data_IF_631454509939
#
_entry.id   IF_631454509939
#
_cell.length_a   1.000
_cell.length_b   1.000
_cell.length_c   1.000
_cell.angle_alpha   90.00
_cell.angle_beta   90.00
_cell.angle_gamma   90.00
#
_symmetry.space_group_name_H-M   'P 1'
#
loop_
_entity.id
_entity.type
_entity.pdbx_description
1 polymer ?
#
# COMPACT_ATOMS: atom_id res chain seq x y z
N UNK A 1 -18.46 6.12 23.90
CA UNK A 1 -19.71 5.63 23.46
C UNK A 1 -20.06 5.42 24.89
N UNK A 2 -21.07 5.52 25.54
CA UNK A 2 -21.88 5.19 26.52
C UNK A 2 -22.29 3.46 26.74
N UNK A 3 -22.40 3.17 28.41
CA UNK A 3 -22.25 1.66 28.88
C UNK A 3 -23.10 0.89 27.79
N UNK A 4 -24.27 1.08 28.13
CA UNK A 4 -25.47 0.93 27.55
C UNK A 4 -25.65 0.41 25.85
N UNK A 5 -24.93 1.52 25.17
CA UNK A 5 -24.88 1.58 24.04
C UNK A 5 -23.40 0.25 23.38
N UNK A 6 -22.05 0.61 24.55
CA UNK A 6 -21.27 -0.55 24.52
C UNK A 6 -22.34 -1.98 24.82
N UNK A 7 -22.73 -2.06 25.65
CA UNK A 7 -23.35 -3.94 26.07
C UNK A 7 -24.00 -4.35 25.15
N UNK A 8 -25.35 -3.39 24.66
CA UNK A 8 -25.79 -3.54 22.61
C UNK A 8 -24.82 -4.34 22.18
N UNK A 9 -24.07 -2.99 21.36
CA UNK A 9 -22.89 -3.21 20.54
C UNK A 9 -22.37 -4.70 20.62
N UNK A 10 -21.49 -4.37 21.17
CA UNK A 10 -20.39 -5.85 22.21
C UNK A 10 -21.41 -7.48 22.32
N UNK A 11 -22.78 -7.12 22.68
CA UNK A 11 -23.56 -8.48 22.55
C UNK A 11 -23.94 -8.95 20.83
N UNK A 12 -24.35 -7.92 20.70
CA UNK A 12 -25.06 -8.19 19.40
C UNK A 12 -23.53 -8.79 17.79
N UNK A 13 -22.63 -8.12 18.35
CA UNK A 13 -21.14 -8.51 17.27
C UNK A 13 -20.66 -9.91 18.16
N UNK A 14 -21.00 -10.16 19.17
CA UNK A 14 -20.58 -11.48 19.63
C UNK A 14 -21.26 -12.42 18.97
N UNK A 15 -22.98 -12.12 19.14
CA UNK A 15 -23.55 -13.37 18.97
C UNK A 15 -23.67 -13.35 16.94
N UNK A 16 -23.02 -12.55 16.02
CA UNK A 16 -22.61 -12.22 15.01
C UNK A 16 -21.57 -13.00 14.77
N UNK A 17 -20.45 -13.46 15.47
CA UNK A 17 -18.88 -13.96 15.61
C UNK A 17 -19.60 -15.66 15.36
N UNK A 18 -20.60 -15.83 16.52
CA UNK A 18 -20.55 -17.10 16.69
C UNK A 18 -19.99 -17.41 18.04
N UNK A 19 -19.44 -16.51 18.71
CA UNK A 19 -18.24 -16.70 19.97
C UNK A 19 -19.43 -16.68 20.94
N UNK A 20 -18.73 -17.43 21.92
CA UNK A 20 -19.23 -17.85 23.49
C UNK A 20 -18.90 -17.14 24.30
N UNK A 21 -19.34 -16.50 25.33
CA UNK A 21 -18.61 -15.65 26.33
C UNK A 21 -16.86 -15.73 26.69
N UNK A 22 -17.09 -17.66 27.25
CA UNK A 22 -16.10 -18.17 27.38
C UNK A 22 -14.82 -17.82 26.44
N UNK A 23 -15.39 -18.02 25.16
CA UNK A 23 -14.20 -17.61 23.63
C UNK A 23 -13.91 -16.37 23.75
N UNK A 24 -14.78 -15.62 23.43
CA UNK A 24 -14.24 -13.92 23.89
C UNK A 24 -13.46 -13.44 24.78
N UNK A 25 -13.91 -14.26 26.36
CA UNK A 25 -13.00 -14.02 27.71
C UNK A 25 -11.71 -14.74 27.32
N UNK A 26 -11.40 -15.63 26.71
CA UNK A 26 -9.87 -16.48 26.42
C UNK A 26 -9.43 -15.38 25.31
N UNK A 27 -10.19 -14.67 24.51
CA UNK A 27 -9.27 -14.59 22.65
C UNK A 27 -8.90 -12.77 23.40
N UNK A 28 -9.50 -12.30 24.39
CA UNK A 28 -9.04 -11.00 24.89
C UNK A 28 -8.41 -10.71 26.02
N UNK A 29 -8.41 -11.79 26.92
CA UNK A 29 -7.77 -11.82 28.37
C UNK A 29 -8.60 -10.84 29.22
N UNK A 30 -9.74 -10.90 29.14
CA UNK A 30 -10.37 -10.30 30.12
C UNK A 30 -11.32 -11.65 30.68
N UNK A 31 -11.63 -11.60 31.71
CA UNK A 31 -12.45 -12.67 32.83
C UNK A 31 -14.20 -12.76 31.64
N UNK A 32 -14.64 -14.19 32.08
CA UNK A 32 -15.94 -14.61 31.61
C UNK A 32 -16.99 -13.63 32.26
N UNK A 33 -16.56 -13.49 33.81
CA UNK A 33 -17.75 -12.92 34.75
C UNK A 33 -17.18 -11.29 34.01
N UNK A 34 -16.56 -11.14 33.92
CA UNK A 34 -16.36 -8.87 33.42
C UNK A 34 -17.16 -9.02 32.14
N UNK A 35 -16.96 -10.12 31.23
CA UNK A 35 -17.63 -10.33 29.75
C UNK A 35 -19.24 -9.99 30.20
N UNK A 36 -19.94 -11.16 31.05
CA UNK A 36 -21.25 -11.50 31.05
C UNK A 36 -21.43 -10.09 31.61
N UNK A 37 -21.22 -9.41 32.84
CA UNK A 37 -21.67 -8.04 33.07
C UNK A 37 -21.44 -6.97 32.26
N UNK A 38 -20.43 -6.97 31.11
CA UNK A 38 -20.57 -5.75 30.30
C UNK A 38 -21.55 -5.91 29.30
N UNK A 39 -21.89 -7.28 29.13
CA UNK A 39 -23.26 -7.60 27.75
C UNK A 39 -24.31 -7.39 28.82
N UNK A 40 -24.79 -7.46 29.89
CA UNK A 40 -25.74 -7.33 30.55
C UNK A 40 -25.91 -5.62 31.14
N UNK A 41 -25.08 -4.75 31.05
CA UNK A 41 -24.63 -3.11 31.20
C UNK A 41 -24.53 -3.22 32.96
N UNK A 42 -23.98 -4.35 33.60
CA UNK A 42 -23.93 -3.94 35.08
C UNK A 42 -22.45 -3.89 35.33
N UNK A 43 -21.86 -3.24 34.59
CA UNK A 43 -20.29 -2.89 34.51
C UNK A 43 -19.77 -2.13 33.54
N UNK A 44 -19.25 -0.93 33.76
CA UNK A 44 -18.55 -0.19 32.55
C UNK A 44 -17.34 -1.31 32.73
N UNK A 45 -16.90 -1.67 30.57
CA UNK A 45 -15.70 -1.44 30.63
C UNK A 45 -14.59 -0.43 30.06
N UNK A 46 -12.90 -0.45 31.01
CA UNK A 46 -12.20 0.52 30.13
C UNK A 46 -12.44 1.23 28.84
N UNK A 47 -12.32 2.28 28.15
CA UNK A 47 -11.57 2.51 26.84
C UNK A 47 -10.99 1.07 26.09
N UNK A 48 -9.89 1.38 26.94
CA UNK A 48 -8.69 0.03 26.60
C UNK A 48 -9.98 -1.28 25.98
N UNK A 49 -10.24 -1.73 27.23
CA UNK A 49 -10.91 -2.79 27.36
C UNK A 49 -11.96 -3.18 26.06
N UNK A 50 -13.17 -1.98 25.97
CA UNK A 50 -13.29 -1.97 24.87
C UNK A 50 -13.33 -2.42 24.25
N UNK A 51 -12.34 -0.95 23.46
CA UNK A 51 -11.56 -1.31 21.95
C UNK A 51 -10.88 -2.69 21.83
N UNK A 52 -10.25 -3.27 22.58
CA UNK A 52 -10.57 -4.57 22.34
C UNK A 52 -10.89 -5.85 22.17
N UNK A 53 -12.08 -5.69 22.69
CA UNK A 53 -13.16 -6.31 22.65
C UNK A 53 -13.76 -6.31 21.54
N UNK A 54 -14.17 -4.87 20.78
CA UNK A 54 -14.83 -5.26 19.61
C UNK A 54 -13.83 -4.73 18.13
N UNK A 55 -12.60 -4.93 18.90
CA UNK A 55 -11.30 -5.40 17.52
C UNK A 55 -11.41 -7.01 17.09
N UNK A 56 -11.43 -7.43 18.53
CA UNK A 56 -11.63 -9.22 18.26
C UNK A 56 -12.72 -9.33 17.86
N UNK A 57 -14.11 -9.10 17.95
CA UNK A 57 -14.89 -9.20 17.32
C UNK A 57 -14.96 -9.05 16.13
N UNK A 58 -14.91 -7.59 15.74
CA UNK A 58 -14.76 -7.25 14.14
C UNK A 58 -13.87 -8.38 13.27
N UNK A 59 -12.72 -8.51 13.76
CA UNK A 59 -12.35 -9.99 13.49
C UNK A 59 -13.05 -11.01 12.67
N UNK A 60 -13.77 -11.57 13.99
CA UNK A 60 -14.28 -12.70 13.66
C UNK A 60 -15.68 -12.16 13.01
N UNK A 61 -16.07 -11.39 12.75
CA UNK A 61 -16.80 -11.11 11.62
C UNK A 61 -16.82 -10.78 10.30
N UNK A 62 -15.43 -10.36 9.89
CA UNK A 62 -15.08 -10.26 8.78
C UNK A 62 -14.55 -11.53 8.15
N UNK A 63 -15.46 -11.73 6.88
CA UNK A 63 -15.08 -12.62 6.48
C UNK A 63 -13.60 -12.74 5.25
N UNK A 64 -12.99 -11.60 5.18
CA UNK A 64 -12.07 -11.35 5.08
C UNK A 64 -11.06 -10.07 5.63
N UNK A 65 -10.33 -10.57 6.74
CA UNK A 65 -10.06 -9.91 7.77
C UNK A 65 -8.71 -8.75 7.40
N UNK A 66 -7.74 -10.34 6.69
CA UNK A 66 -6.20 -9.77 6.19
C UNK A 66 -6.23 -10.34 4.57
N UNK A 67 -5.66 -9.40 4.07
CA UNK A 67 -4.74 -10.09 2.97
C UNK A 67 -3.12 -9.00 2.40
N UNK A 68 -2.76 -10.08 1.61
CA UNK A 68 -1.52 -9.54 0.94
C UNK A 68 -1.34 -9.13 -0.33
N UNK A 69 -0.22 -7.98 -0.33
CA UNK A 69 0.39 -7.65 -1.49
C UNK A 69 1.50 -7.22 -2.13
N UNK A 70 1.35 -6.72 -3.29
CA UNK A 70 3.42 -6.44 -3.34
C UNK A 70 2.92 -5.27 -3.37
N UNK A 71 4.03 -4.01 -2.34
CA UNK A 71 3.94 -2.67 -2.39
C UNK A 71 4.51 -1.76 -3.45
N UNK A 72 5.85 -2.05 -3.10
CA UNK A 72 6.95 -1.97 -4.29
C UNK A 72 7.87 -3.19 -4.44
N UNK A 73 8.46 -2.85 -5.55
CA UNK A 73 9.00 -3.77 -6.24
C UNK A 73 10.19 -2.64 -7.21
N UNK A 74 11.42 -2.52 -7.00
CA UNK A 74 12.63 -2.55 -7.60
C UNK A 74 13.62 -3.33 -8.50
N UNK A 75 14.16 -3.41 -9.55
CA UNK A 75 14.82 -4.66 -9.57
C UNK A 75 16.09 -3.47 -10.84
N UNK A 76 17.11 -4.02 -10.47
CA UNK A 76 18.36 -3.56 -11.48
C UNK A 76 19.08 -4.91 -12.37
N UNK A 77 19.02 -4.22 -13.77
CA UNK A 77 18.97 -5.40 -14.90
C UNK A 77 20.76 -4.83 -15.34
N UNK A 78 21.37 -5.66 -15.56
CA UNK A 78 22.81 -5.81 -16.29
C UNK A 78 22.16 -5.30 -17.42
N UNK A 79 22.09 -4.52 -18.23
CA UNK A 79 21.70 -3.92 -19.48
C UNK A 79 21.93 -2.42 -19.51
N UNK A 80 21.91 -1.56 -20.72
CA UNK A 80 21.68 -0.31 -20.75
C UNK A 80 20.41 -0.30 -21.57
N UNK A 81 19.99 -1.05 -22.23
CA UNK A 81 19.12 -0.64 -23.06
C UNK A 81 17.38 -0.94 -21.79
N UNK A 82 16.99 0.28 -22.07
CA UNK A 82 16.07 0.16 -21.48
C UNK A 82 14.27 -0.97 -21.91
N UNK A 83 14.41 -0.10 -23.35
CA UNK A 83 13.30 -1.28 -24.17
C UNK A 83 13.76 -2.31 -24.15
N UNK A 84 14.91 -2.88 -24.19
CA UNK A 84 14.84 -4.51 -24.27
C UNK A 84 14.02 -4.75 -22.62
N UNK A 85 14.72 -4.27 -21.59
CA UNK A 85 13.30 -4.40 -20.41
C UNK A 85 12.11 -4.02 -19.77
N UNK A 86 11.64 -2.94 -21.05
CA UNK A 86 10.22 -2.97 -21.76
C UNK A 86 9.90 -4.52 -22.53
N UNK A 87 9.83 -4.80 -23.50
CA UNK A 87 10.00 -5.85 -24.46
C UNK A 87 9.83 -7.41 -23.32
N UNK A 88 11.21 -7.74 -22.92
CA UNK A 88 11.45 -8.82 -22.62
C UNK A 88 10.89 -8.98 -20.87
N UNK A 89 11.12 -8.31 -19.99
CA UNK A 89 10.68 -8.63 -18.66
C UNK A 89 9.11 -7.99 -18.27
N UNK A 90 8.80 -6.94 -18.61
CA UNK A 90 7.13 -6.44 -18.88
C UNK A 90 6.67 -7.46 -19.62
N UNK A 91 7.05 -7.28 -20.90
CA UNK A 91 6.37 -8.00 -22.15
C UNK A 91 5.33 -7.21 -22.33
N UNK A 92 5.52 -6.06 -22.76
CA UNK A 92 4.84 -4.29 -23.07
C UNK A 92 5.48 -3.98 -24.56
N UNK A 93 4.88 -3.34 -25.05
CA UNK A 93 5.76 -2.91 -26.53
C UNK A 93 6.05 -0.85 -26.14
N UNK A 94 7.20 -1.25 -26.30
CA UNK A 94 7.36 0.16 -25.72
C UNK A 94 7.17 1.21 -26.23
N UNK A 95 6.59 1.63 -27.54
CA UNK A 95 5.47 2.51 -28.11
C UNK A 95 5.00 3.29 -27.00
N UNK A 96 3.95 2.56 -26.26
CA UNK A 96 3.58 3.12 -25.31
C UNK A 96 4.16 3.69 -24.29
N UNK A 97 5.54 3.53 -24.18
CA UNK A 97 6.42 4.31 -22.99
C UNK A 97 6.91 5.59 -23.21
N UNK A 98 5.91 6.71 -22.32
CA UNK A 98 6.56 8.12 -22.69
C UNK A 98 7.91 8.28 -22.27
N UNK A 99 8.95 8.58 -22.73
CA UNK A 99 10.29 9.05 -22.51
C UNK A 99 10.47 10.03 -22.07
N UNK A 100 11.13 10.51 -21.12
CA UNK A 100 11.80 11.49 -20.20
C UNK A 100 12.99 11.92 -20.46
N UNK A 101 13.48 12.71 -20.53
CA UNK A 101 14.99 13.20 -20.43
C UNK A 101 15.84 13.60 -19.51
N UNK A 102 15.36 12.89 -18.21
CA UNK A 102 15.43 13.14 -16.88
C UNK A 102 15.18 11.52 -16.08
N UNK A 103 16.33 11.36 -15.56
CA UNK A 103 15.89 10.08 -14.47
C UNK A 103 15.97 11.06 -12.95
N UNK A 104 15.21 9.52 -12.01
CA UNK A 104 15.67 9.45 -10.68
C UNK A 104 16.88 8.61 -9.69
N UNK A 105 17.35 8.80 -9.06
CA UNK A 105 18.72 8.19 -8.20
C UNK A 105 19.80 8.10 -9.19
N UNK A 106 19.95 9.28 -9.79
CA UNK A 106 21.33 9.36 -10.79
C UNK A 106 21.22 8.98 -12.45
N UNK A 107 19.85 7.91 -12.39
CA UNK A 107 19.55 7.95 -13.87
C UNK A 107 19.50 9.11 -14.57
N UNK A 108 19.80 9.14 -15.91
CA UNK A 108 19.49 10.57 -17.01
C UNK A 108 18.61 10.38 -17.50
N UNK A 109 17.50 9.06 -17.63
CA UNK A 109 15.84 9.44 -18.66
C UNK A 109 15.59 8.35 -17.66
N UNK A 110 14.22 8.53 -18.50
CA UNK A 110 13.15 7.22 -17.70
C UNK A 110 12.18 7.13 -18.82
N UNK A 111 11.47 5.74 -18.99
CA UNK A 111 10.53 5.62 -19.50
C UNK A 111 9.38 4.84 -18.59
N UNK A 112 7.85 5.91 -19.00
CA UNK A 112 6.77 5.93 -18.30
C UNK A 112 5.64 5.31 -18.70
N UNK A 113 4.88 4.17 -18.24
CA UNK A 113 3.75 3.63 -18.40
C UNK A 113 2.77 4.11 -17.18
N UNK A 114 1.96 5.22 -17.19
CA UNK A 114 1.43 5.64 -15.62
C UNK A 114 2.55 5.65 -14.87
N UNK A 115 2.42 4.60 -13.87
CA UNK A 115 3.55 4.61 -12.68
C UNK A 115 4.27 3.60 -12.74
N UNK A 116 4.54 2.88 -13.79
CA UNK A 116 5.42 1.79 -14.41
C UNK A 116 7.12 2.81 -14.76
N UNK A 117 8.20 2.83 -13.80
CA UNK A 117 8.89 3.52 -14.32
C UNK A 117 10.20 2.65 -14.81
N UNK A 118 10.89 2.49 -16.18
CA UNK A 118 12.18 2.44 -16.34
C UNK A 118 13.02 2.79 -16.45
N UNK A 119 14.26 3.18 -15.72
CA UNK A 119 14.98 4.41 -15.91
C UNK A 119 16.59 3.61 -16.55
N UNK A 120 16.92 4.27 -17.30
CA UNK A 120 18.16 4.37 -17.87
C UNK A 120 19.65 5.04 -17.30
N UNK A 121 20.46 4.47 -18.01
CA UNK A 121 21.71 5.14 -17.75
C UNK A 121 22.59 4.91 -18.65
N UNK A 122 23.75 5.32 -19.49
CA UNK A 122 25.09 5.01 -20.09
C UNK A 122 25.63 4.38 -19.67
N UNK A 123 25.87 4.42 -17.83
CA UNK A 123 27.03 3.35 -17.13
C UNK A 123 26.49 2.11 -17.08
N UNK A 124 27.21 1.43 -17.54
CA UNK A 124 26.78 0.05 -17.53
C UNK A 124 26.70 -0.56 -16.13
N UNK A 125 27.52 -0.30 -14.97
CA UNK A 125 27.23 0.02 -14.18
C UNK A 125 26.36 -0.12 -13.03
N UNK A 126 25.45 0.91 -13.24
CA UNK A 126 24.52 1.10 -12.91
C UNK A 126 23.17 0.38 -13.39
N UNK A 127 23.19 0.29 -15.22
CA UNK A 127 22.31 -0.64 -15.90
C UNK A 127 21.02 -0.10 -15.77
N UNK A 128 20.02 -1.01 -16.50
CA UNK A 128 18.35 -0.34 -16.04
C UNK A 128 17.67 -0.96 -14.80
N UNK A 129 17.40 0.49 -14.23
CA UNK A 129 16.42 0.55 -13.21
C UNK A 129 14.67 -0.07 -13.26
N UNK A 130 13.73 -1.24 -12.81
CA UNK A 130 12.96 -1.03 -12.81
C UNK A 130 12.24 -0.62 -11.40
N UNK A 131 11.00 0.61 -11.34
CA UNK A 131 10.64 0.75 -10.31
C UNK A 131 8.84 0.76 -10.53
N UNK A 132 8.32 0.19 -9.40
CA UNK A 132 6.95 -0.46 -9.30
C UNK A 132 7.25 0.06 -7.94
N UNK A 133 5.84 1.25 -7.94
CA UNK A 133 5.87 1.88 -6.31
C UNK A 133 4.33 2.16 -5.84
N UNK A 134 3.77 1.64 -5.19
CA UNK A 134 2.17 1.52 -5.06
C UNK A 134 1.12 1.43 -6.20
N UNK A 135 0.98 2.95 -6.72
CA UNK A 135 0.15 2.93 -8.24
C UNK A 135 1.18 2.41 -9.21
N UNK A 136 2.12 2.04 -9.04
CA UNK A 136 2.93 1.25 -10.40
C UNK A 136 3.12 0.04 -10.00
N UNK A 137 2.86 -1.01 -8.73
CA UNK A 137 2.68 -2.42 -8.97
C UNK A 137 1.08 -2.10 -8.89
N UNK A 138 0.10 -1.84 -8.92
CA UNK A 138 -1.59 -1.78 -9.40
C UNK A 138 -1.81 -1.52 -10.57
N UNK A 139 -0.64 -0.67 -11.49
CA UNK A 139 -0.50 -0.57 -12.66
C UNK A 139 0.03 -2.02 -13.57
N UNK A 140 0.98 -2.81 -13.09
CA UNK A 140 1.67 -3.54 -13.39
C UNK A 140 0.66 -4.78 -13.19
N UNK A 141 0.17 -5.10 -11.71
CA UNK A 141 -1.10 -6.24 -11.73
C UNK A 141 -1.65 -5.90 -12.94
N UNK A 142 -2.59 -4.80 -13.52
CA UNK A 142 -3.15 -4.61 -14.56
C UNK A 142 -2.67 -5.11 -16.00
N UNK A 143 -1.22 -5.02 -16.34
CA UNK A 143 -0.63 -6.12 -17.38
C UNK A 143 -0.47 -7.25 -17.04
N UNK A 144 -0.43 -7.59 -15.44
CA UNK A 144 -0.20 -9.04 -15.61
C UNK A 144 -1.43 -10.05 -15.90
N UNK A 145 -2.42 -9.24 -15.42
CA UNK A 145 -4.15 -9.61 -15.07
C UNK A 145 -4.06 -9.72 -17.45
N UNK A 146 -3.75 -8.72 -17.94
CA UNK A 146 -3.86 -9.08 -19.28
C UNK A 146 -2.90 -9.90 -20.08
N UNK A 147 -1.93 -10.79 -19.30
CA UNK A 147 -0.81 -11.16 -19.95
C UNK A 147 -1.51 -13.12 -19.16
N UNK A 148 -2.32 -12.99 -18.37
CA UNK A 148 -2.48 -13.90 -17.39
C UNK A 148 -1.72 -14.52 -16.86
N UNK A 149 -0.55 -13.47 -16.69
CA UNK A 149 0.52 -13.81 -15.34
C UNK A 149 0.32 -13.36 -14.01
N UNK A 150 0.84 -13.53 -13.00
CA UNK A 150 0.81 -13.28 -11.58
C UNK A 150 2.52 -12.57 -11.16
N UNK A 151 2.21 -12.47 -9.67
CA UNK A 151 3.75 -11.82 -9.04
C UNK A 151 4.61 -13.14 -10.00
N UNK A 152 4.62 -14.46 -9.12
CA UNK A 152 5.35 -15.19 -9.43
C UNK A 152 5.70 -15.65 -10.53
N UNK A 153 5.09 -15.52 -11.65
CA UNK A 153 5.73 -15.57 -13.00
C UNK A 153 6.81 -14.23 -13.42
N UNK A 154 6.27 -13.27 -12.66
CA UNK A 154 6.89 -11.87 -13.06
C UNK A 154 7.79 -12.10 -12.51
N UNK A 155 8.33 -12.35 -11.52
CA UNK A 155 9.50 -12.43 -10.53
C UNK A 155 10.37 -13.23 -10.98
N UNK A 156 10.10 -14.20 -10.64
CA UNK A 156 10.63 -15.26 -12.21
C UNK A 156 11.74 -14.64 -13.68
N UNK A 157 10.55 -14.36 -13.94
CA UNK A 157 11.40 -13.62 -15.30
C UNK A 157 12.24 -12.11 -14.90
N UNK A 158 12.28 -11.45 -14.37
CA UNK A 158 13.16 -10.71 -13.50
C UNK A 158 14.24 -11.08 -13.43
N UNK A 159 14.49 -12.15 -12.74
CA UNK A 159 15.35 -13.11 -12.16
C UNK A 159 15.87 -13.76 -13.75
N UNK A 160 15.71 -14.71 -14.37
CA UNK A 160 15.80 -15.06 -15.46
C UNK A 160 16.40 -14.23 -16.59
N UNK A 161 16.00 -13.00 -16.71
CA UNK A 161 16.62 -11.99 -17.18
C UNK A 161 18.05 -10.83 -16.73
N UNK A 162 18.47 -12.07 -15.75
CA UNK A 162 19.46 -11.19 -15.00
C UNK A 162 19.12 -9.60 -13.73
N UNK A 163 17.89 -9.64 -13.52
CA UNK A 163 17.87 -8.67 -13.03
C UNK A 163 18.18 -8.97 -11.34
N UNK A 164 18.60 -8.21 -10.28
CA UNK A 164 18.94 -7.97 -9.04
C UNK A 164 17.51 -7.24 -8.09
N UNK A 165 16.92 -7.81 -7.30
CA UNK A 165 15.85 -7.13 -6.78
C UNK A 165 16.91 -6.47 -5.78
N UNK A 166 16.21 -5.00 -5.71
CA UNK A 166 17.10 -3.96 -4.76
C UNK A 166 15.91 -3.36 -3.62
N UNK A 167 14.41 -3.91 -4.03
CA UNK A 167 13.78 -3.31 -3.03
C UNK A 167 12.21 -4.45 -3.46
N UNK A 168 11.71 -4.86 -1.96
CA UNK A 168 10.81 -5.68 -2.40
C UNK A 168 9.78 -5.54 -0.89
N UNK A 169 8.59 -4.67 -0.89
CA UNK A 169 7.82 -4.42 0.01
C UNK A 169 6.58 -5.11 -0.30
N UNK A 170 6.29 -5.82 0.97
CA UNK A 170 5.03 -6.91 1.44
C UNK A 170 3.36 -6.01 1.77
N UNK A 171 2.48 -5.68 1.84
CA UNK A 171 1.66 -5.30 2.38
C UNK A 171 0.86 -6.08 3.17
N UNK A 172 0.37 -6.07 4.55
CA UNK A 172 -0.85 -6.65 5.38
C UNK A 172 -1.71 -5.52 4.92
N UNK A 173 -2.82 -5.74 4.60
CA UNK A 173 -4.31 -4.83 4.60
C UNK A 173 -4.81 -5.45 5.56
N UNK A 174 -5.35 -4.44 6.48
CA UNK A 174 -6.24 -4.84 7.80
C UNK A 174 -7.75 -4.48 7.23
N UNK A 175 -8.51 -4.89 7.28
CA UNK A 175 -9.81 -5.16 6.27
C UNK A 175 -10.83 -4.66 8.10
N UNK A 176 -10.51 -5.15 9.24
CA UNK A 176 -11.44 -4.98 10.13
C UNK A 176 -10.77 -4.24 11.13
N UNK A 177 -9.60 -3.65 11.29
CA UNK A 177 -8.91 -2.72 12.21
C UNK A 177 -8.63 -3.64 13.40
N UNK A 178 -8.07 -4.76 13.24
CA UNK A 178 -7.66 -5.63 14.04
C UNK A 178 -6.52 -4.78 14.49
N UNK A 179 -5.71 -4.28 13.95
CA UNK A 179 -4.43 -3.87 13.96
C UNK A 179 -4.73 -2.34 14.71
N UNK A 180 -4.46 -2.08 16.33
CA UNK A 180 -4.27 -1.06 16.68
C UNK A 180 -3.44 -0.09 16.73
N UNK A 181 -2.76 0.63 15.71
CA UNK A 181 -1.56 1.32 15.48
C UNK A 181 -1.04 2.53 16.69
N UNK A 182 -2.28 2.76 17.03
CA UNK A 182 -1.88 3.82 18.03
C UNK A 182 -1.36 3.16 19.49
N UNK A 183 -2.77 2.32 20.11
CA UNK A 183 -1.68 1.24 21.44
C UNK A 183 -0.33 0.67 21.33
N UNK A 184 -0.39 0.23 19.87
CA UNK A 184 0.66 -0.98 19.59
C UNK A 184 2.29 0.53 19.05
N UNK A 185 1.81 1.49 18.95
CA UNK A 185 2.88 2.22 19.01
C UNK A 185 3.47 3.28 20.38
N UNK A 186 2.40 3.12 21.32
CA UNK A 186 2.16 3.03 22.77
C UNK A 186 3.18 1.91 23.44
N UNK A 187 2.71 0.97 23.59
CA UNK A 187 3.70 -0.31 23.99
C UNK A 187 4.75 -0.20 23.62
N UNK A 188 5.05 -0.18 22.50
CA UNK A 188 6.40 -0.17 21.78
C UNK A 188 7.23 1.09 22.44
N UNK A 189 6.88 2.02 22.46
CA UNK A 189 7.88 3.41 23.17
C UNK A 189 7.45 2.78 24.65
N UNK A 190 6.89 2.42 25.71
CA UNK A 190 7.00 2.02 26.59
C UNK A 190 7.56 0.64 27.17
N UNK A 191 8.23 -0.08 26.19
CA UNK A 191 9.21 -0.94 26.32
C UNK A 191 8.30 -2.54 26.34
N UNK A 192 7.24 -2.39 25.89
CA UNK A 192 5.96 -3.70 25.88
C UNK A 192 6.20 -4.46 24.70
N UNK A 193 7.35 -4.36 23.52
CA UNK A 193 7.39 -5.12 22.60
C UNK A 193 8.92 -5.90 23.14
N UNK A 194 8.96 -6.79 22.31
CA UNK A 194 10.34 -7.54 22.08
C UNK A 194 10.44 -7.56 20.52
N UNK A 195 11.81 -6.66 20.21
CA UNK A 195 12.23 -6.45 19.21
C UNK A 195 13.33 -6.56 19.25
N UNK A 196 14.12 -6.96 17.66
CA UNK A 196 15.51 -6.84 17.23
C UNK A 196 16.43 -5.44 16.99
N UNK A 197 15.49 -4.96 17.03
CA UNK A 197 15.67 -3.36 16.48
C UNK A 197 15.09 -2.53 17.57
N UNK A 198 16.39 -1.60 18.09
CA UNK A 198 15.99 -0.38 19.31
C UNK A 198 15.81 0.74 18.87
N UNK A 199 15.65 1.10 17.01
CA UNK A 199 15.48 2.33 16.36
C UNK A 199 13.98 2.52 15.64
N UNK A 200 13.28 3.20 16.48
CA UNK A 200 11.27 3.52 15.76
C UNK A 200 11.49 5.18 15.57
N UNK A 201 10.29 5.12 15.18
CA UNK A 201 9.61 6.68 14.66
C UNK A 201 8.22 6.27 14.63
N UNK A 202 7.80 7.28 15.54
CA UNK A 202 6.14 7.67 15.60
C UNK A 202 5.86 8.74 15.32
N UNK A 203 4.87 8.73 14.23
CA UNK A 203 4.61 9.75 13.37
C UNK A 203 2.81 10.07 13.60
N UNK A 204 2.63 11.06 14.31
CA UNK A 204 1.48 11.92 14.71
C UNK A 204 0.75 12.56 14.18
N UNK A 205 0.05 12.30 12.74
CA UNK A 205 -0.81 13.82 12.88
C UNK A 205 -2.06 14.65 13.56
N UNK A 206 -1.81 15.59 13.62
CA UNK A 206 -3.11 16.12 14.17
C UNK A 206 -3.37 18.01 13.51
N UNK A 207 -4.62 18.43 13.95
CA UNK A 207 -5.25 19.56 13.70
C UNK A 207 -5.32 20.29 15.31
N UNK A 208 -5.05 21.28 15.17
CA UNK A 208 -4.64 22.15 16.30
C UNK A 208 -6.43 22.31 17.12
N UNK A 209 -7.20 22.75 15.72
CA UNK A 209 -8.82 23.00 16.51
C UNK A 209 -9.64 22.33 15.23
N UNK A 210 -10.38 22.23 15.24
CA UNK A 210 -11.89 20.76 14.70
C UNK A 210 -12.09 19.77 16.05
N UNK A 211 -13.01 18.91 15.30
CA UNK A 211 -14.01 18.26 15.79
C UNK A 211 -12.42 16.68 15.18
N UNK A 212 -11.77 17.03 14.43
CA UNK A 212 -10.79 15.51 14.19
C UNK A 212 -9.70 16.41 14.80
N UNK A 213 -9.12 15.74 15.73
CA UNK A 213 -7.95 16.42 16.36
C UNK A 213 -6.58 15.51 16.11
N UNK A 214 -7.32 14.10 15.49
CA UNK A 214 -6.08 12.70 15.52
C UNK A 214 -6.30 12.39 14.15
N UNK A 215 -5.44 13.17 12.95
CA UNK A 215 -5.42 12.46 11.80
C UNK A 215 -5.33 10.90 11.38
N UNK A 216 -3.93 10.68 11.38
CA UNK A 216 -3.24 9.45 11.48
C UNK A 216 -2.08 8.96 12.41
N UNK A 217 -1.92 7.78 12.87
CA UNK A 217 -0.87 7.19 13.40
C UNK A 217 0.02 6.37 12.48
N UNK A 218 1.66 6.75 12.61
CA UNK A 218 2.35 5.65 11.22
C UNK A 218 3.31 5.25 12.22
N UNK A 219 3.66 4.06 13.00
CA UNK A 219 4.74 3.64 13.47
C UNK A 219 5.77 2.84 12.30
N UNK A 220 6.83 3.13 12.70
CA UNK A 220 8.07 2.55 11.63
C UNK A 220 8.66 1.88 13.01
N UNK A 221 9.15 0.33 12.66
CA UNK A 221 10.35 -0.21 13.43
C UNK A 221 11.28 -0.44 12.76
N UNK A 222 12.44 0.19 13.75
CA UNK A 222 13.93 -0.34 12.29
C UNK A 222 13.70 1.44 11.59
N UNK A 223 15.48 1.19 11.41
CA UNK A 223 15.73 2.42 10.72
C UNK A 223 15.27 2.45 9.21
N UNK A 224 15.07 3.52 8.52
CA UNK A 224 14.34 3.75 7.16
C UNK A 224 16.00 3.63 5.80
N UNK A 225 16.77 3.43 6.83
CA UNK A 225 18.14 2.74 6.30
C UNK A 225 18.87 1.72 6.24
N UNK A 226 18.15 0.49 7.23
CA UNK A 226 18.37 -0.73 7.35
C UNK A 226 17.95 -1.33 6.33
N UNK A 227 18.47 -2.32 5.99
CA UNK A 227 17.54 -3.70 4.89
C UNK A 227 16.06 -4.29 5.10
N UNK A 228 15.56 -4.01 6.19
CA UNK A 228 14.54 -4.83 6.62
C UNK A 228 14.33 -3.58 7.62
N UNK A 229 12.81 -2.78 7.41
CA UNK A 229 12.35 -2.05 8.12
C UNK A 229 10.56 -2.31 8.26
N UNK A 230 10.11 -1.93 9.08
CA UNK A 230 8.47 -1.91 9.54
C UNK A 230 7.51 -1.11 9.31
N UNK A 231 6.73 -0.40 8.66
CA UNK A 231 5.30 0.29 8.57
C UNK A 231 4.33 -0.08 8.70
N UNK A 232 3.57 0.27 9.77
CA UNK A 232 2.43 0.12 10.55
C UNK A 232 1.73 1.67 10.50
N UNK A 233 0.59 1.65 9.86
CA UNK A 233 -0.38 2.79 9.56
C UNK A 233 -1.63 2.33 9.63
N UNK A 234 -2.59 3.90 9.97
CA UNK A 234 -3.88 4.11 9.49
C UNK A 234 -4.29 4.45 8.57
N UNK A 235 -4.58 3.47 7.39
CA UNK A 235 -4.52 3.56 6.00
C UNK A 235 -5.67 4.27 5.60
N UNK A 236 -6.84 4.42 5.71
CA UNK A 236 -7.89 5.08 5.99
C UNK A 236 -8.07 6.66 6.03
N UNK A 237 -7.47 6.39 7.49
CA UNK A 237 -7.29 7.76 7.65
C UNK A 237 -6.15 8.59 7.21
N UNK A 238 -4.98 7.80 6.63
CA UNK A 238 -4.36 9.03 5.49
C UNK A 238 -5.07 8.87 4.09
N UNK A 239 -5.74 7.64 3.77
CA UNK A 239 -6.75 8.24 2.47
C UNK A 239 -7.53 9.17 2.87
N UNK A 240 -7.69 9.34 3.98
CA UNK A 240 -9.38 10.17 4.32
C UNK A 240 -8.16 12.00 3.81
N UNK A 241 -7.16 12.02 4.77
CA UNK A 241 -6.29 13.42 4.29
C UNK A 241 -6.50 13.72 3.15
N UNK A 242 -5.99 13.09 1.77
CA UNK A 242 -6.00 12.73 0.78
C UNK A 242 -7.33 13.16 0.33
N UNK A 243 -8.51 13.12 0.49
CA UNK A 243 -10.11 13.22 0.35
C UNK A 243 -10.22 12.04 -0.97
N UNK A 244 -9.64 10.76 -0.08
CA UNK A 244 -9.81 9.19 -0.79
C UNK A 244 -10.41 8.55 0.21
N UNK A 245 -11.21 7.54 -0.51
CA UNK A 245 -12.16 6.38 0.12
C UNK A 245 -11.16 5.54 0.22
N UNK A 246 -10.92 4.38 1.30
CA UNK A 246 -10.27 3.10 1.25
C UNK A 246 -11.36 2.29 2.22
N UNK A 247 -11.44 0.83 2.00
CA UNK A 247 -11.75 0.53 3.31
C UNK A 247 -10.81 -0.10 4.15
N UNK A 248 -9.41 -0.46 3.50
CA UNK A 248 -8.42 -0.39 4.14
C UNK A 248 -8.25 -0.07 5.24
N UNK A 249 -8.44 -0.30 6.64
CA UNK A 249 -8.83 0.63 7.94
C UNK A 249 -7.11 0.36 8.64
N UNK A 250 -6.53 -0.59 8.39
CA UNK A 250 -4.94 -0.11 8.36
C UNK A 250 -4.08 -1.29 7.16
N UNK A 251 -2.78 -0.72 7.91
CA UNK A 251 -1.68 -1.60 6.89
C UNK A 251 -0.46 -1.43 7.45
N UNK A 252 -0.12 -3.03 7.21
CA UNK A 252 1.26 -3.52 8.10
C UNK A 252 2.62 -3.39 7.00
N UNK A 253 3.27 -2.89 6.35
CA UNK A 253 4.17 -2.55 5.78
C UNK A 253 5.73 -3.76 5.46
N UNK A 254 5.94 -4.60 4.99
CA UNK A 254 7.37 -5.13 5.55
C UNK A 254 8.34 -4.62 4.06
N UNK A 255 9.24 -4.04 4.78
CA UNK A 255 10.11 -3.22 3.52
C UNK A 255 11.19 -3.78 3.72
N UNK A 256 11.96 -4.27 2.73
CA UNK A 256 13.22 -4.93 2.37
C UNK A 256 13.79 -4.87 1.61
N UNK A 257 14.86 -4.37 1.29
CA UNK A 257 15.71 -3.72 0.62
C UNK A 257 17.46 -4.78 0.31
N UNK A 258 17.89 -4.66 -1.21
CA UNK A 258 19.49 -5.23 -1.24
C UNK A 258 19.15 -6.96 -0.91
N UNK A 259 20.04 -7.38 -0.17
CA UNK A 259 20.18 -9.13 0.21
C UNK A 259 18.63 -9.57 1.08
N UNK A 260 18.24 -8.27 1.93
CA UNK A 260 16.59 -9.32 2.32
C UNK A 260 15.70 -9.17 1.31
N UNK A 261 15.81 -8.66 0.40
CA UNK A 261 15.04 -8.28 -0.52
C UNK A 261 14.99 -9.59 -1.64
N UNK A 262 16.37 -9.82 -2.02
CA UNK A 262 16.63 -11.17 -2.97
C UNK A 262 16.05 -12.19 -2.04
N UNK A 263 16.58 -12.29 -0.83
CA UNK A 263 16.35 -13.49 0.20
C UNK A 263 14.77 -14.22 0.28
N UNK A 264 14.30 -12.97 0.29
CA UNK A 264 12.50 -13.02 0.27
C UNK A 264 11.96 -12.98 -1.14
N UNK A 265 12.46 -12.68 -2.32
CA UNK A 265 11.65 -13.11 -3.34
C UNK A 265 12.26 -14.67 -3.36
N UNK A 266 13.72 -14.98 -3.24
CA UNK A 266 13.83 -16.78 -3.54
C UNK A 266 12.84 -16.96 -2.84
N UNK A 267 12.82 -16.96 -1.19
CA UNK A 267 12.37 -17.74 -0.49
C UNK A 267 10.81 -17.82 -0.99
N UNK A 268 10.23 -16.83 -1.37
CA UNK A 268 8.64 -16.90 -1.98
C UNK A 268 8.28 -17.98 -2.99
N UNK A 269 9.62 -17.38 -3.79
CA UNK A 269 9.00 -17.96 -5.48
C UNK A 269 9.82 -20.08 -5.06
N UNK A 270 10.24 -20.57 -4.23
CA UNK A 270 11.05 -21.57 -3.83
C UNK A 270 9.61 -22.36 -3.03
N UNK A 271 9.39 -21.68 -2.06
CA UNK A 271 8.03 -21.96 -1.02
C UNK A 271 6.51 -21.79 -1.51
N UNK A 272 6.37 -21.06 -2.96
CA UNK A 272 5.07 -20.62 -2.76
C UNK A 272 4.18 -20.00 -1.60
N UNK A 273 4.60 -19.83 -0.51
CA UNK A 273 4.46 -19.81 0.53
C UNK A 273 4.48 -18.37 1.30
N UNK A 274 3.45 -17.22 0.56
CA UNK A 274 3.63 -15.73 0.99
C UNK A 274 3.35 -15.59 2.36
N UNK A 275 2.22 -16.60 2.98
CA UNK A 275 1.54 -16.84 4.46
C UNK A 275 2.92 -16.58 5.56
N UNK A 276 3.42 -18.00 4.96
CA UNK A 276 4.67 -18.55 6.40
C UNK A 276 5.84 -17.21 6.02
N UNK A 277 6.20 -16.65 5.11
CA UNK A 277 7.28 -15.94 4.84
C UNK A 277 7.54 -14.78 5.50
N UNK A 278 5.51 -14.38 5.25
CA UNK A 278 5.13 -12.70 5.80
C UNK A 278 5.40 -12.78 7.51
N UNK A 279 4.53 -14.04 8.42
CA UNK A 279 4.60 -14.28 9.76
C UNK A 279 6.17 -14.46 10.06
N UNK A 280 6.88 -15.34 9.34
CA UNK A 280 8.05 -15.54 9.78
C UNK A 280 9.09 -14.13 9.82
N UNK A 281 9.06 -13.51 9.26
CA UNK A 281 9.38 -11.75 8.96
C UNK A 281 9.41 -10.92 10.50
N UNK A 282 7.57 -10.98 10.40
CA UNK A 282 7.55 -10.23 11.41
C UNK A 282 7.62 -11.31 13.36
N UNK A 283 8.01 -12.18 13.09
CA UNK A 283 8.14 -13.19 14.24
C UNK A 283 9.73 -12.83 15.12
N UNK A 284 10.57 -13.09 13.94
CA UNK A 284 11.71 -12.93 13.79
C UNK A 284 12.16 -11.44 14.21
N UNK A 285 11.49 -10.62 13.85
CA UNK A 285 11.31 -9.04 14.19
C UNK A 285 10.95 -8.08 15.34
N UNK A 286 9.94 -8.23 15.61
CA UNK A 286 9.01 -8.16 16.99
C UNK A 286 7.85 -8.43 17.09
N UNK A 287 7.90 -8.64 18.06
CA UNK A 287 6.27 -9.10 18.87
C UNK A 287 6.11 -8.28 20.39
N UNK A 288 4.98 -8.40 20.77
CA UNK A 288 4.12 -7.80 21.18
C UNK A 288 3.13 -9.10 22.52
N UNK A 289 4.23 -9.31 23.59
CA UNK A 289 3.47 -10.38 24.67
C UNK A 289 2.41 -9.73 25.33
N UNK A 290 1.73 -10.54 25.86
CA UNK A 290 0.72 -10.00 26.82
C UNK A 290 -0.59 -9.13 25.71
N UNK A 291 -0.55 -8.82 24.44
CA UNK A 291 -1.30 -7.92 23.72
C UNK A 291 -2.35 -9.02 22.80
N UNK A 292 -3.65 -9.09 23.26
CA UNK A 292 -4.31 -9.98 22.64
C UNK A 292 -5.11 -9.98 20.86
N UNK A 293 -4.71 -8.77 20.47
CA UNK A 293 -5.13 -8.21 19.52
C UNK A 293 -4.01 -8.44 18.70
N UNK A 294 -2.50 -8.40 19.05
CA UNK A 294 -1.45 -9.18 18.18
C UNK A 294 -1.58 -10.79 18.08
N UNK A 295 -1.73 -11.20 19.22
CA UNK A 295 -2.10 -12.82 19.31
C UNK A 295 -2.87 -13.05 18.20
N UNK A 296 -3.95 -12.53 18.02
CA UNK A 296 -5.26 -13.28 17.35
C UNK A 296 -4.44 -13.03 15.74
N UNK A 297 -3.43 -11.67 15.45
CA UNK A 297 -2.73 -11.54 14.07
C UNK A 297 -1.96 -12.34 13.71
N UNK A 298 -0.96 -12.74 14.90
CA UNK A 298 -0.18 -13.83 14.25
C UNK A 298 -0.48 -15.22 14.18
N UNK A 299 -1.70 -15.54 15.08
CA UNK A 299 -2.25 -16.85 14.71
C UNK A 299 -3.24 -17.05 13.88
N UNK A 300 -3.18 -16.03 12.35
CA UNK A 300 -3.98 -16.18 11.77
C UNK A 300 -3.66 -17.33 10.81
N UNK A 301 -4.49 -18.18 10.38
CA UNK A 301 -4.66 -19.36 9.85
C UNK A 301 -4.16 -18.84 7.81
N UNK A 302 -4.71 -18.17 7.40
CA UNK A 302 -4.42 -17.89 5.55
C UNK A 302 -4.72 -16.20 5.34
N UNK A 303 -2.98 -16.22 4.61
CA UNK A 303 -3.26 -14.86 4.27
C UNK A 303 -3.22 -15.23 2.75
N UNK A 304 -4.04 -14.77 2.32
CA UNK A 304 -4.39 -14.41 0.62
C UNK A 304 -3.15 -13.75 0.12
N UNK A 305 -2.83 -13.87 -1.01
CA UNK A 305 -2.06 -13.32 -1.55
C UNK A 305 -2.54 -12.53 -2.86
N UNK A 306 -2.69 -11.42 -3.32
CA UNK A 306 -3.68 -10.84 -4.00
C UNK A 306 -3.38 -9.77 -5.17
N UNK A 307 -3.65 -9.17 -5.98
CA UNK A 307 -3.28 -8.63 -6.72
C UNK A 307 -4.46 -7.38 -6.90
N UNK A 308 -4.49 -6.15 -6.69
CA UNK A 308 -5.41 -5.45 -7.20
C UNK A 308 -5.32 -4.24 -7.85
N UNK A 309 -5.71 -5.03 -9.51
CA UNK A 309 -5.11 -4.23 -10.92
C UNK A 309 -6.29 -2.67 -10.51
N UNK A 310 -4.91 -1.80 -11.34
CA UNK A 310 -5.28 -0.55 -11.61
C UNK A 310 -5.31 -0.34 -12.41
N UNK A 311 -5.99 -0.16 -13.94
CA UNK A 311 -5.69 0.48 -15.24
C UNK A 311 -4.87 2.07 -14.84
N UNK A 312 -3.91 2.37 -15.59
CA UNK A 312 -3.32 3.83 -16.27
C UNK A 312 -4.37 4.43 -15.93
N UNK A 313 -4.40 5.89 -15.16
CA UNK A 313 -5.58 6.69 -15.11
C UNK A 313 -4.71 8.24 -14.76
N UNK A 314 -5.85 9.34 -15.08
CA UNK A 314 -5.34 10.80 -14.80
C UNK A 314 -5.76 11.41 -13.48
N UNK A 315 -6.07 10.53 -12.38
CA UNK A 315 -5.91 10.99 -10.81
C UNK A 315 -5.02 12.02 -10.35
N UNK A 316 -3.61 11.77 -10.59
CA UNK A 316 -2.91 12.74 -10.25
C UNK A 316 -2.72 14.11 -11.18
N UNK A 317 -3.05 14.18 -13.00
CA UNK A 317 -3.02 15.45 -13.33
C UNK A 317 -4.54 16.20 -12.86
N UNK A 318 -5.46 15.48 -12.65
CA UNK A 318 -6.70 16.00 -12.33
C UNK A 318 -6.51 16.13 -10.87
N UNK A 319 -5.71 15.89 -10.22
CA UNK A 319 -5.60 16.58 -8.67
C UNK A 319 -4.82 17.80 -8.59
N UNK A 320 -3.64 18.13 -9.52
CA UNK A 320 -2.28 19.00 -9.74
C UNK A 320 -3.73 20.26 -10.87
N UNK A 321 -4.42 19.96 -11.16
CA UNK A 321 -5.75 20.53 -12.37
C UNK A 321 -6.45 21.50 -10.91
N UNK A 322 -7.31 20.54 -10.52
CA UNK A 322 -7.84 21.09 -9.39
C UNK A 322 -7.46 21.94 -8.30
N UNK A 323 -6.18 21.66 -7.88
CA UNK A 323 -5.03 22.13 -6.66
C UNK A 323 -4.38 23.49 -7.59
N UNK A 324 -3.76 23.57 -8.44
CA UNK A 324 -2.88 24.51 -9.24
C UNK A 324 -3.08 25.49 -10.38
N UNK A 325 -4.01 24.69 -11.11
CA UNK A 325 -4.70 25.32 -12.08
C UNK A 325 -6.13 26.00 -12.36
N UNK A 326 -6.82 25.40 -11.86
CA UNK A 326 -8.37 25.93 -11.66
C UNK A 326 -8.30 27.42 -10.79
N UNK A 327 -8.01 27.36 -9.59
CA UNK A 327 -7.94 28.35 -9.46
C UNK A 327 -7.26 29.80 -9.69
N UNK A 328 -6.33 29.55 -10.59
CA UNK A 328 -5.74 30.34 -11.44
C UNK A 328 -6.69 30.80 -12.52
N UNK A 329 -7.50 29.79 -13.59
CA UNK A 329 -8.54 30.22 -14.08
C UNK A 329 -10.01 30.81 -13.86
N UNK A 330 -10.02 30.80 -12.55
CA UNK A 330 -11.37 31.06 -11.76
C UNK A 330 -11.05 32.73 -11.45
N UNK A 331 -9.62 33.05 -11.16
CA UNK A 331 -8.97 34.22 -11.13
C UNK A 331 -9.23 34.83 -12.70
N UNK A 332 -9.10 34.57 -13.57
CA UNK A 332 -8.69 35.30 -14.73
C UNK A 332 -10.19 35.25 -15.56
N UNK A 333 -11.16 34.13 -14.98
CA UNK A 333 -12.13 34.48 -15.17
C UNK A 333 -13.21 35.85 -14.43
N UNK A 334 -12.76 36.06 -13.13
CA UNK A 334 -13.21 37.20 -12.39
C UNK A 334 -12.70 38.02 -12.90
N UNK A 335 -11.49 38.64 -13.44
CA UNK A 335 -10.86 39.37 -13.86
C UNK A 335 -11.40 40.24 -15.18
N UNK A 336 -11.46 38.88 -16.10
CA UNK A 336 -12.52 39.22 -17.25
C UNK A 336 -13.85 39.96 -17.11
N UNK A 337 -14.84 39.07 -16.01
CA UNK A 337 -15.84 39.68 -15.79
C UNK A 337 -15.90 41.26 -15.23
N UNK A 338 -14.82 41.77 -14.53
CA UNK A 338 -14.36 42.93 -13.95
C UNK A 338 -14.21 43.97 -14.54
N UNK A 339 -13.61 43.65 -15.59
CA UNK A 339 -12.00 44.89 -16.71
C UNK A 339 -13.07 44.68 -17.72
N UNK A 340 -13.68 43.90 -18.12
CA UNK A 340 -13.96 43.86 -19.82
C UNK A 340 -13.00 43.12 -20.54
N UNK A 341 -11.80 42.38 -20.20
CA UNK A 341 -10.85 41.47 -20.87
C UNK A 341 -11.31 40.37 -21.21
N UNK A 342 -10.25 39.80 -22.05
CA UNK A 342 -10.71 39.19 -22.89
C UNK A 342 -9.18 37.48 -22.59
N UNK A 343 -8.77 37.79 -21.58
CA UNK A 343 -7.77 36.68 -21.25
C UNK A 343 -7.95 35.49 -21.24
N UNK A 344 -8.96 34.82 -20.76
CA UNK A 344 -9.69 33.44 -21.31
C UNK A 344 -9.52 32.78 -22.45
N UNK A 345 -10.08 33.92 -23.48
CA UNK A 345 -10.04 33.72 -25.12
C UNK A 345 -8.59 32.95 -25.53
N UNK A 346 -7.82 34.08 -24.94
CA UNK A 346 -6.30 33.35 -25.31
C UNK A 346 -5.78 32.09 -24.58
N UNK A 347 -6.37 31.33 -23.36
CA UNK A 347 -6.47 30.37 -22.89
C UNK A 347 -6.86 29.18 -24.00
N UNK A 348 -8.25 29.60 -24.42
CA UNK A 348 -9.07 29.06 -25.36
C UNK A 348 -8.11 28.36 -26.39
N UNK A 349 -7.15 29.44 -26.76
CA UNK A 349 -6.75 29.43 -28.34
C UNK A 349 -5.22 28.48 -28.74
N UNK A 350 -5.31 28.04 -26.71
CA UNK A 350 -3.81 27.09 -26.96
C UNK A 350 -4.35 25.74 -27.29
N UNK A 351 -4.68 25.54 -28.23
CA UNK A 351 -5.51 24.46 -29.21
C UNK A 351 -4.25 23.00 -29.33
N UNK A 352 -3.02 22.97 -29.52
CA UNK A 352 -1.63 22.23 -29.27
C UNK A 352 -1.24 21.52 -27.79
N UNK A 353 -1.48 19.68 -28.38
CA UNK A 353 -1.05 18.79 -27.55
C UNK A 353 0.78 19.10 -27.76
N UNK A 354 1.50 19.20 -26.26
CA UNK A 354 2.13 18.52 -26.88
C UNK A 354 3.09 17.04 -27.11
N UNK A 355 3.68 16.28 -28.17
CA UNK A 355 3.84 14.40 -27.96
C UNK A 355 4.08 13.68 -27.05
N UNK A 356 4.27 14.18 -25.71
CA UNK A 356 4.11 13.60 -23.91
C UNK A 356 2.27 13.65 -23.56
N UNK A 357 1.96 14.51 -24.05
CA UNK A 357 0.32 14.76 -24.16
C UNK A 357 -0.58 13.92 -25.00
N UNK A 358 0.31 13.96 -26.32
CA UNK A 358 -0.50 12.77 -27.08
C UNK A 358 -0.22 11.72 -26.48
N UNK A 359 1.04 10.93 -26.27
CA UNK A 359 1.64 9.65 -25.80
C UNK A 359 0.47 9.17 -24.37
N UNK A 360 0.09 10.13 -23.71
CA UNK A 360 -0.70 9.99 -22.47
C UNK A 360 -1.85 9.91 -23.04
N UNK A 361 -2.72 10.61 -23.82
CA UNK A 361 -4.02 10.39 -24.86
C UNK A 361 -3.63 8.59 -24.54
N UNK A 362 -2.78 8.73 -25.72
CA UNK A 362 -2.90 7.33 -26.22
C UNK A 362 -3.03 6.49 -25.34
N UNK A 363 -1.91 6.29 -24.46
CA UNK A 363 -2.16 5.33 -23.22
C UNK A 363 -3.14 5.29 -22.31
N UNK A 364 -4.04 6.45 -22.40
CA UNK A 364 -5.12 5.97 -22.08
C UNK A 364 -6.47 5.73 -22.61
N UNK A 365 -6.66 5.57 -24.39
CA UNK A 365 -7.25 5.34 -24.93
C UNK A 365 -7.05 4.32 -25.11
N UNK A 366 -6.05 2.98 -25.48
CA UNK A 366 -5.74 2.06 -26.09
C UNK A 366 -6.05 1.31 -25.04
N UNK A 367 -6.03 0.04 -25.50
CA UNK A 367 -6.75 -1.08 -24.88
C UNK A 367 -5.57 -1.92 -24.60
N UNK A 368 -5.65 -2.18 -23.11
CA UNK A 368 -4.62 -2.81 -22.01
C UNK A 368 -4.19 -4.08 -23.85
N UNK A 369 -4.51 -5.08 -24.45
CA UNK A 369 -4.70 -6.43 -25.08
C UNK A 369 -2.99 -5.44 -26.16
N UNK A 370 -3.76 -4.58 -26.39
CA UNK A 370 -2.88 -3.91 -27.28
C UNK A 370 -1.41 -3.35 -26.98
N UNK A 371 -1.35 -3.22 -25.87
CA UNK A 371 -0.20 -2.54 -24.97
C UNK A 371 0.92 -3.67 -25.14
N UNK A 372 0.19 -5.21 -24.71
CA UNK A 372 1.11 -5.98 -24.38
C UNK A 372 1.70 -6.86 -25.76
N UNK A 373 2.85 -6.78 -25.33
CA UNK A 373 3.58 -8.23 -26.47
C UNK A 373 2.88 -9.74 -26.66
N UNK A 374 3.01 -10.15 -28.39
CA UNK A 374 2.14 -11.45 -28.18
C UNK A 374 3.03 -12.40 -27.41
N UNK A 375 1.95 -13.45 -27.02
CA UNK A 375 2.78 -14.63 -26.50
C UNK A 375 4.69 -15.09 -27.07
N UNK A 376 4.93 -14.94 -28.50
CA UNK A 376 6.21 -15.36 -28.81
C UNK A 376 7.47 -14.70 -28.67
N UNK A 377 7.27 -13.69 -28.31
CA UNK A 377 8.23 -13.16 -27.66
C UNK A 377 8.80 -12.86 -26.44
N UNK A 378 8.32 -13.92 -25.35
CA UNK A 378 8.42 -14.60 -24.20
C UNK A 378 9.62 -15.64 -24.34
N UNK A 379 9.84 -16.49 -25.34
CA UNK A 379 10.72 -17.14 -25.90
C UNK A 379 12.04 -17.04 -26.74
N UNK A 380 11.91 -15.71 -26.68
CA UNK A 380 13.39 -15.32 -27.90
C UNK A 380 14.39 -15.28 -26.71
#
# INVERSE_FOLDING_TARGET
MNNLEFALKMKNKRLASGLSQGELASLTHVSRYSINRFENGKANASKETQNIILRCLNYYICDKPFYLLVDYLSVRFPTTDALEVIRKVLGMKADYFIHYDYGYYGYKEHYAYGEIKVMASDDEHMGVFLELKGAGSRNMEYVLQAQSRDWYSFLNRCLDCGGVIRRFDLAINDMCGLLDIPTLSEKYKNGGADCRCKNYENVQGGKLSGKNRNLASTLYIGSKTSTKYFCLYEKQKEQATKKKHTDIINRFEIRLRDKKAVQAVEELLLTYNPHGLVFYLITDFVEFPDYPLWEIFISHDSLPFEMNPVPVNMERTLQWLERQVMPSIVMIEEIDRLTGSNYMKMIDECTHLSEKQEMLVEQMCTDIADVIESEGVFYE
#
